data_IF_021192465943
#
_entry.id   IF_021192465943
#
_cell.length_a   1.000
_cell.length_b   1.000
_cell.length_c   1.000
_cell.angle_alpha   90.00
_cell.angle_beta   90.00
_cell.angle_gamma   90.00
#
_symmetry.space_group_name_H-M   'P 1'
#
loop_
_entity.id
_entity.type
_entity.pdbx_description
1 polymer ?
#
# COMPACT_ATOMS: atom_id res chain seq x y z
N UNK A 1 -12.27 21.96 -14.44
CA UNK A 1 -12.30 20.81 -13.49
C UNK A 1 -10.85 20.82 -13.06
N UNK A 2 -10.69 20.41 -11.69
CA UNK A 2 -9.36 20.66 -11.39
C UNK A 2 -8.65 19.14 -11.80
N UNK A 3 -7.21 18.77 -11.93
CA UNK A 3 -6.69 17.85 -12.31
C UNK A 3 -6.35 16.92 -10.60
N UNK A 4 -7.16 15.81 -11.85
CA UNK A 4 -6.54 14.64 -10.82
C UNK A 4 -5.55 14.47 -9.49
N UNK A 5 -4.51 14.47 -10.45
CA UNK A 5 -3.27 14.54 -9.40
C UNK A 5 -3.27 16.49 -8.31
N UNK A 6 -3.63 17.15 -8.58
CA UNK A 6 -4.11 18.14 -7.66
C UNK A 6 -4.97 18.27 -6.50
N UNK A 7 -6.01 17.09 -6.41
CA UNK A 7 -7.29 16.43 -6.00
C UNK A 7 -6.98 15.45 -4.69
N UNK A 8 -5.91 14.65 -4.95
CA UNK A 8 -4.75 13.50 -4.33
C UNK A 8 -4.29 14.43 -3.41
N UNK A 9 -3.38 15.18 -4.22
CA UNK A 9 -2.32 15.89 -3.39
C UNK A 9 -3.26 16.86 -2.01
N UNK A 10 -4.42 18.09 -2.48
CA UNK A 10 -4.94 18.50 -1.32
C UNK A 10 -5.78 17.24 -0.30
N UNK A 11 -6.05 16.16 -0.73
CA UNK A 11 -6.66 15.44 0.00
C UNK A 11 -5.34 15.07 1.25
N UNK A 12 -4.19 14.37 0.44
CA UNK A 12 -3.47 13.81 1.31
C UNK A 12 -2.82 15.25 1.86
N UNK A 13 -3.13 16.23 1.98
CA UNK A 13 -2.38 17.78 2.73
C UNK A 13 -3.26 18.08 3.83
N UNK A 14 -4.74 17.80 3.36
CA UNK A 14 -5.56 18.04 4.26
C UNK A 14 -5.41 16.80 5.56
N UNK A 15 -5.77 15.71 4.81
CA UNK A 15 -5.50 14.41 6.12
C UNK A 15 -4.21 14.50 6.87
N UNK A 16 -3.06 15.16 6.41
CA UNK A 16 -1.88 15.07 7.30
C UNK A 16 -1.84 16.16 8.25
N UNK A 17 -2.85 17.80 7.63
CA UNK A 17 -2.82 18.68 8.41
C UNK A 17 -3.37 18.38 9.86
N UNK A 18 -4.93 17.57 9.47
CA UNK A 18 -5.87 17.16 10.30
C UNK A 18 -5.23 16.02 11.80
N UNK A 19 -4.21 15.06 11.46
CA UNK A 19 -3.29 14.79 12.08
C UNK A 19 -2.65 15.27 12.94
N UNK A 20 -1.67 16.19 12.76
CA UNK A 20 -1.23 17.23 13.46
C UNK A 20 -2.32 18.09 14.64
N UNK A 21 -3.16 18.02 14.30
CA UNK A 21 -4.37 18.97 15.10
C UNK A 21 -5.04 18.02 15.82
N UNK A 22 -5.71 16.81 15.46
CA UNK A 22 -6.40 15.76 16.11
C UNK A 22 -5.77 14.99 17.23
N UNK A 23 -6.69 14.67 18.28
CA UNK A 23 -6.15 13.36 19.06
C UNK A 23 -5.82 12.07 18.09
N UNK A 24 -5.32 11.16 18.65
CA UNK A 24 -5.15 10.03 17.69
C UNK A 24 -6.20 9.50 18.00
N UNK A 25 -7.55 9.59 19.13
CA UNK A 25 -8.36 8.91 18.69
C UNK A 25 -9.44 9.77 17.59
N UNK A 26 -9.67 10.55 17.66
CA UNK A 26 -10.39 11.66 16.74
C UNK A 26 -10.01 11.62 15.31
N UNK A 27 -8.06 11.68 14.84
CA UNK A 27 -8.16 11.32 13.87
C UNK A 27 -8.21 9.56 13.39
N UNK A 28 -8.29 8.56 14.13
CA UNK A 28 -8.95 7.46 13.79
C UNK A 28 -10.24 7.42 13.52
N UNK A 29 -10.86 8.11 13.84
CA UNK A 29 -12.22 7.60 14.40
C UNK A 29 -12.71 8.44 12.61
N UNK A 30 -12.12 9.75 12.30
CA UNK A 30 -12.46 10.53 10.81
C UNK A 30 -11.73 9.95 9.98
N UNK A 31 -10.26 9.03 9.62
CA UNK A 31 -9.86 8.55 8.85
C UNK A 31 -9.70 7.08 8.58
N UNK A 32 -9.80 6.30 9.61
CA UNK A 32 -9.20 5.15 9.48
C UNK A 32 -10.79 3.83 9.14
N UNK A 33 -9.62 2.82 8.34
CA UNK A 33 -10.43 1.74 8.20
C UNK A 33 -9.91 0.68 9.35
N UNK A 34 -9.57 1.10 10.43
CA UNK A 34 -8.81 0.49 11.41
C UNK A 34 -9.34 -0.84 11.84
N UNK A 35 -10.90 -0.74 11.95
CA UNK A 35 -11.27 -2.23 12.26
C UNK A 35 -11.54 -3.44 11.00
N UNK A 36 -10.70 -2.87 9.80
CA UNK A 36 -10.59 -4.20 8.76
C UNK A 36 -8.89 -4.65 8.81
N UNK A 37 -8.20 -3.68 9.47
CA UNK A 37 -6.56 -4.05 9.91
C UNK A 37 -6.42 -4.67 11.12
N UNK A 38 -6.82 -5.23 11.89
CA UNK A 38 -6.77 -6.33 13.04
C UNK A 38 -6.89 -7.48 12.04
N UNK A 39 -6.89 -7.68 11.64
CA UNK A 39 -6.92 -9.27 11.01
C UNK A 39 -6.23 -8.90 9.95
N UNK A 40 -5.16 -7.83 9.89
CA UNK A 40 -4.19 -7.96 8.40
C UNK A 40 -2.76 -8.72 8.74
N UNK A 41 -2.46 -9.67 10.17
CA UNK A 41 -1.36 -9.49 10.39
C UNK A 41 -0.41 -10.48 9.22
N UNK A 42 -1.23 -11.58 8.53
CA UNK A 42 -0.68 -12.89 7.90
C UNK A 42 0.35 -12.09 6.56
N UNK A 43 -0.67 -11.02 6.01
CA UNK A 43 -0.69 -10.43 4.80
C UNK A 43 0.83 -9.30 5.01
N UNK A 44 1.17 -8.99 6.33
CA UNK A 44 1.89 -8.05 6.82
C UNK A 44 2.84 -8.82 6.97
N UNK A 45 3.09 -10.17 7.57
CA UNK A 45 4.02 -10.98 7.41
C UNK A 45 4.91 -11.28 6.43
N UNK A 46 3.99 -11.70 5.46
CA UNK A 46 4.23 -12.27 4.31
C UNK A 46 5.15 -11.13 3.34
N UNK A 47 4.10 -9.50 3.45
CA UNK A 47 5.44 -8.42 2.78
C UNK A 47 6.78 -8.69 3.36
N UNK A 48 6.82 -8.15 4.83
CA UNK A 48 8.14 -8.34 5.47
C UNK A 48 9.06 -9.39 5.20
N UNK A 49 8.52 -10.47 5.19
CA UNK A 49 9.44 -11.73 4.56
C UNK A 49 9.59 -11.34 3.27
N UNK A 50 9.33 -11.27 2.18
CA UNK A 50 9.35 -10.55 0.80
C UNK A 50 10.44 -9.74 0.80
N UNK A 51 10.02 -8.49 1.60
CA UNK A 51 10.87 -7.49 1.41
C UNK A 51 12.26 -7.03 2.39
N UNK A 52 12.39 -8.20 3.78
CA UNK A 52 13.72 -8.40 3.95
C UNK A 52 14.34 -8.99 3.54
N UNK A 53 13.71 -10.57 2.67
CA UNK A 53 14.52 -11.06 1.84
C UNK A 53 15.37 -10.70 0.50
N UNK A 54 15.45 -9.11 0.18
CA UNK A 54 16.12 -8.76 -0.54
C UNK A 54 16.67 -7.14 -0.10
N UNK A 55 17.18 -6.96 1.22
CA UNK A 55 17.73 -5.96 1.85
C UNK A 55 18.94 -5.18 1.79
N UNK A 56 19.56 -6.29 2.18
CA UNK A 56 21.08 -6.31 1.86
C UNK A 56 21.62 -5.99 0.25
N UNK A 57 22.47 -5.08 0.13
CA UNK A 57 22.95 -4.59 -0.93
C UNK A 57 22.08 -3.83 -1.77
N UNK A 58 21.06 -3.33 -1.32
CA UNK A 58 19.89 -3.13 -2.20
C UNK A 58 19.36 -1.78 -1.74
N UNK A 59 19.34 -1.01 -3.54
CA UNK A 59 18.32 0.37 -3.55
C UNK A 59 16.85 0.12 -3.22
N UNK A 60 16.19 0.91 -2.48
CA UNK A 60 14.41 0.56 -2.05
C UNK A 60 13.86 1.91 -2.61
N UNK A 61 13.11 2.04 -3.47
CA UNK A 61 11.54 3.32 -3.43
C UNK A 61 10.83 2.72 -2.82
N UNK A 62 10.35 3.41 -1.86
CA UNK A 62 9.18 4.02 -1.41
C UNK A 62 7.79 4.27 -1.82
N UNK A 63 7.08 3.58 -3.02
CA UNK A 63 6.54 4.55 -3.99
C UNK A 63 4.94 5.30 -3.80
N UNK A 64 4.63 6.63 -3.33
CA UNK A 64 3.84 6.80 -2.23
C UNK A 64 3.77 6.76 -0.95
N UNK A 65 5.00 7.03 -0.40
CA UNK A 65 5.45 6.83 0.96
C UNK A 65 4.61 7.49 2.17
N UNK A 66 4.06 8.59 1.69
CA UNK A 66 3.00 9.35 2.71
C UNK A 66 4.05 9.74 3.67
N UNK A 67 3.79 9.97 5.21
CA UNK A 67 4.15 10.29 6.02
C UNK A 67 5.54 9.45 6.65
N UNK A 68 6.23 8.10 5.60
CA UNK A 68 7.13 7.91 5.69
C UNK A 68 7.48 6.61 6.50
N UNK A 69 5.67 5.92 7.07
CA UNK A 69 6.04 4.85 8.37
C UNK A 69 6.76 3.29 7.74
N UNK A 70 6.67 3.25 6.18
CA UNK A 70 6.91 2.33 5.62
C UNK A 70 8.99 2.32 5.68
N UNK A 71 9.25 3.77 4.84
CA UNK A 71 10.54 4.08 4.41
C UNK A 71 11.09 3.98 5.61
N UNK A 72 10.88 3.97 7.47
CA UNK A 72 11.47 3.90 8.05
C UNK A 72 11.52 2.24 8.40
N UNK A 73 10.79 1.43 8.04
CA UNK A 73 10.38 0.31 8.72
C UNK A 73 11.85 -0.53 7.94
N UNK A 74 11.45 0.25 6.55
CA UNK A 74 13.05 -0.07 5.07
C UNK A 74 14.25 -0.02 5.53
N UNK A 75 14.25 0.98 6.40
CA UNK A 75 15.43 1.88 6.77
C UNK A 75 16.07 0.21 7.87
N UNK A 76 15.38 0.21 9.18
CA UNK A 76 15.40 -0.51 10.11
C UNK A 76 15.61 -2.27 9.11
N UNK A 77 14.91 -2.52 8.25
CA UNK A 77 15.31 -3.77 7.89
C UNK A 77 16.90 -3.97 6.86
N UNK A 78 17.48 -3.11 7.13
CA UNK A 78 18.64 -2.73 6.42
C UNK A 78 19.34 -2.68 4.71
N UNK A 79 18.57 -1.95 4.24
CA UNK A 79 18.22 -1.60 2.88
C UNK A 79 19.85 -0.19 2.81
N UNK A 80 20.56 -0.61 1.72
CA UNK A 80 21.65 0.32 1.73
C UNK A 80 20.89 1.69 1.69
N UNK A 81 20.17 2.02 0.80
CA UNK A 81 19.60 3.59 0.65
C UNK A 81 17.67 3.08 0.54
N UNK A 82 16.98 4.07 0.88
CA UNK A 82 15.49 4.29 1.04
C UNK A 82 15.40 5.52 0.49
N UNK A 83 14.30 5.43 -0.78
CA UNK A 83 14.20 6.51 -1.36
C UNK A 83 12.19 6.84 -1.23
N UNK A 84 12.19 7.42 -0.56
CA UNK A 84 10.27 8.05 -0.22
C UNK A 84 10.26 9.19 -1.48
N UNK A 85 8.76 8.96 -2.11
CA UNK A 85 8.66 10.29 -3.11
C UNK A 85 6.80 9.61 -2.70
N UNK A 86 6.23 10.88 -2.48
CA UNK A 86 4.72 11.55 -2.75
C UNK A 86 4.64 12.57 -3.05
N UNK A 87 3.21 12.83 -3.66
CA UNK A 87 2.54 14.09 -4.06
C UNK A 87 2.26 15.37 -3.37
N UNK A 88 2.01 14.71 -1.82
CA UNK A 88 1.93 15.74 -0.62
C UNK A 88 3.08 16.18 0.05
N UNK A 89 2.96 17.40 -0.46
CA UNK A 89 4.44 18.24 0.47
C UNK A 89 3.95 18.13 2.07
N UNK A 90 2.73 18.25 2.69
CA UNK A 90 2.81 17.82 4.07
C UNK A 90 3.45 16.58 4.16
N UNK A 91 2.87 15.56 3.93
CA UNK A 91 3.52 14.19 4.01
C UNK A 91 5.01 13.65 4.45
N UNK A 92 5.40 14.39 3.07
CA UNK A 92 6.64 14.58 2.57
C UNK A 92 7.48 15.18 3.65
N UNK A 93 6.82 16.33 4.23
CA UNK A 93 7.63 17.78 5.59
C UNK A 93 7.40 16.31 6.72
N UNK A 94 6.34 15.45 7.12
CA UNK A 94 6.22 14.77 8.41
C UNK A 94 7.30 13.41 7.98
N UNK A 95 7.22 13.37 6.75
CA UNK A 95 8.19 11.81 6.63
C UNK A 95 9.86 12.30 6.66
N UNK A 96 10.61 13.46 6.47
CA UNK A 96 11.46 14.16 6.56
C UNK A 96 11.59 14.32 8.09
N UNK A 97 10.45 15.43 8.71
CA UNK A 97 10.74 15.47 10.21
C UNK A 97 11.38 13.63 11.32
N UNK A 98 10.27 12.87 10.76
CA UNK A 98 10.17 11.28 11.37
C UNK A 98 11.97 10.60 10.79
N UNK A 99 13.02 11.21 9.75
CA UNK A 99 13.57 10.64 8.96
C UNK A 99 14.92 10.90 10.39
N UNK A 100 15.06 12.39 10.61
CA UNK A 100 15.31 13.20 11.30
C UNK A 100 15.99 12.26 12.69
N UNK A 101 14.18 12.22 13.36
CA UNK A 101 14.29 11.81 14.73
C UNK A 101 14.81 10.20 14.77
N UNK A 102 14.87 9.95 13.80
CA UNK A 102 15.12 8.58 13.52
C UNK A 102 16.17 7.79 13.42
N UNK A 103 17.39 8.82 13.09
CA UNK A 103 18.92 9.25 12.40
C UNK A 103 19.34 8.58 11.36
N UNK A 104 18.25 8.29 10.45
CA UNK A 104 18.53 7.69 9.26
C UNK A 104 18.52 8.55 7.90
N UNK A 105 18.77 9.93 8.01
CA UNK A 105 19.31 10.85 7.38
C UNK A 105 20.27 10.72 6.03
N UNK A 106 21.09 9.69 6.73
CA UNK A 106 22.28 9.53 5.58
C UNK A 106 22.16 8.32 4.94
N UNK A 107 21.39 7.60 5.14
CA UNK A 107 20.68 6.31 4.10
C UNK A 107 19.22 6.79 4.21
N UNK A 108 18.66 7.70 3.67
CA UNK A 108 17.86 7.75 3.39
C UNK A 108 16.84 9.02 3.18
N UNK A 109 16.18 9.54 1.75
CA UNK A 109 15.83 10.84 1.49
C UNK A 109 14.25 10.50 1.08
N UNK A 110 13.49 12.07 0.83
CA UNK A 110 12.08 11.88 0.77
C UNK A 110 11.70 13.06 0.16
N UNK A 111 11.35 13.01 -0.91
CA UNK A 111 10.94 14.11 -1.98
C UNK A 111 9.40 14.22 -2.48
N UNK A 112 9.45 15.47 -2.52
CA UNK A 112 7.66 15.58 -3.05
C UNK A 112 8.03 15.45 -4.80
N UNK A 113 7.13 14.55 -5.52
CA UNK A 113 7.34 13.95 -6.54
C UNK A 113 5.97 13.23 -7.01
N UNK A 114 5.72 13.11 -8.48
CA UNK A 114 4.62 12.75 -9.13
C UNK A 114 4.87 10.98 -9.27
N UNK A 115 4.50 10.22 -8.88
CA UNK A 115 4.84 9.21 -9.15
C UNK A 115 4.48 8.52 -10.61
N UNK A 116 3.63 9.30 -11.19
CA UNK A 116 3.61 9.05 -12.83
C UNK A 116 4.27 9.14 -13.52
N UNK A 117 5.79 10.21 -13.18
CA UNK A 117 6.45 11.03 -14.11
C UNK A 117 7.70 11.64 -12.98
N UNK A 118 7.71 9.87 -12.76
CA UNK A 118 9.25 10.27 -11.73
C UNK A 118 10.38 11.11 -12.34
N UNK A 119 11.62 11.74 -11.43
CA UNK A 119 12.78 11.90 -12.15
C UNK A 119 14.19 11.46 -12.25
N UNK A 120 13.87 9.95 -11.57
CA UNK A 120 14.83 9.09 -11.18
C UNK A 120 15.21 8.60 -12.43
N UNK A 121 16.88 8.14 -12.84
CA UNK A 121 16.96 7.84 -14.04
C UNK A 121 16.60 6.27 -14.18
N UNK A 122 16.46 5.70 -15.30
CA UNK A 122 16.47 4.68 -15.45
C UNK A 122 17.08 3.31 -14.66
N UNK A 123 16.76 2.31 -14.43
CA UNK A 123 17.74 1.47 -13.53
C UNK A 123 17.84 1.78 -12.07
N UNK A 124 17.33 2.50 -11.56
CA UNK A 124 17.93 2.91 -10.54
C UNK A 124 17.80 2.62 -9.19
N UNK A 125 16.37 1.25 -8.81
CA UNK A 125 16.07 0.51 -7.72
C UNK A 125 16.21 -0.73 -8.02
N UNK A 126 16.66 -1.84 -6.88
CA UNK A 126 16.71 -2.82 -6.81
C UNK A 126 15.32 -3.42 -6.20
N UNK A 127 14.68 -3.08 -5.67
CA UNK A 127 13.35 -2.92 -5.05
C UNK A 127 12.32 -1.88 -4.74
N UNK A 128 10.90 -1.85 -5.54
CA UNK A 128 10.20 -0.55 -5.20
C UNK A 128 8.98 -1.70 -4.46
N UNK A 129 8.21 -0.71 -3.42
CA UNK A 129 7.47 -1.25 -2.59
C UNK A 129 6.13 -0.20 -2.76
N UNK A 130 5.12 -0.63 -3.11
CA UNK A 130 3.60 0.15 -3.49
C UNK A 130 2.57 -0.56 -2.12
N UNK A 131 2.33 0.49 -1.35
CA UNK A 131 1.23 -0.12 -0.15
C UNK A 131 0.07 0.70 -0.86
N UNK A 132 -1.23 0.11 -1.18
CA UNK A 132 -1.99 0.43 -1.18
C UNK A 132 -2.08 1.77 -2.17
N UNK A 133 -1.46 2.02 -3.17
CA UNK A 133 -1.07 3.06 -3.75
C UNK A 133 -1.43 3.10 -5.32
N UNK A 134 -1.36 2.02 -5.88
CA UNK A 134 -1.89 1.93 -7.07
C UNK A 134 -3.28 2.40 -7.47
N UNK A 135 -4.26 1.80 -7.13
CA UNK A 135 -5.60 2.82 -7.20
C UNK A 135 -5.70 4.03 -7.32
N UNK A 136 -4.64 4.69 -6.16
CA UNK A 136 -5.23 6.14 -6.61
C UNK A 136 -4.30 6.78 -7.84
N UNK A 137 -3.38 5.73 -8.91
CA UNK A 137 -2.42 6.41 -9.94
C UNK A 137 -3.84 5.82 -11.63
N UNK A 138 -3.14 6.97 -12.39
CA UNK A 138 -3.31 6.10 -13.66
C UNK A 138 -2.27 4.91 -14.16
N UNK A 139 -2.74 3.80 -13.91
CA UNK A 139 -1.84 2.63 -13.89
C UNK A 139 -1.18 2.60 -15.66
N UNK A 140 -1.65 3.40 -17.06
CA UNK A 140 -0.84 2.90 -17.85
C UNK A 140 -0.34 3.96 -18.12
N UNK A 141 -0.18 5.13 -16.76
CA UNK A 141 1.18 5.84 -16.65
C UNK A 141 1.90 5.23 -15.59
N UNK A 142 1.69 4.71 -14.79
CA UNK A 142 2.49 4.14 -13.48
C UNK A 142 3.31 3.12 -13.65
N UNK A 143 3.24 2.58 -14.41
CA UNK A 143 3.58 0.86 -14.42
C UNK A 143 4.60 1.20 -15.99
N UNK A 144 4.69 2.20 -16.92
CA UNK A 144 6.02 1.91 -17.46
C UNK A 144 6.90 3.06 -16.59
N UNK A 145 6.37 3.87 -15.92
CA UNK A 145 7.45 4.72 -14.67
C UNK A 145 7.94 3.39 -13.88
N UNK A 146 7.20 2.51 -13.20
CA UNK A 146 7.86 1.96 -12.16
C UNK A 146 9.02 0.78 -13.24
N UNK A 147 8.39 0.35 -14.39
CA UNK A 147 9.44 -0.80 -15.02
C UNK A 147 10.34 -0.01 -15.37
N UNK A 148 10.30 1.57 -15.74
CA UNK A 148 12.06 2.33 -15.80
C UNK A 148 12.74 2.32 -15.13
N UNK A 149 12.36 2.63 -13.81
CA UNK A 149 13.26 3.24 -12.80
C UNK A 149 13.57 1.73 -11.79
N UNK A 150 13.25 0.32 -12.12
CA UNK A 150 13.73 -1.07 -11.60
C UNK A 150 14.54 -1.47 -12.20
N UNK A 151 15.60 -2.15 -11.74
CA UNK A 151 16.59 -2.42 -12.57
C UNK A 151 16.38 -3.46 -13.10
N UNK A 152 17.10 -4.38 -14.13
CA UNK A 152 16.92 -5.87 -14.19
C UNK A 152 17.04 -6.82 -13.62
N UNK A 153 16.31 -7.57 -13.22
CA UNK A 153 16.31 -8.70 -12.24
C UNK A 153 15.58 -7.77 -10.56
N UNK A 154 15.20 -6.46 -10.44
CA UNK A 154 14.54 -6.10 -9.41
C UNK A 154 13.19 -6.20 -9.45
N UNK A 155 12.75 -6.14 -8.12
CA UNK A 155 11.41 -6.62 -7.73
C UNK A 155 10.86 -5.65 -6.82
N UNK A 156 9.39 -5.66 -7.69
CA UNK A 156 8.18 -4.61 -6.88
C UNK A 156 7.03 -5.59 -6.59
N UNK A 157 6.90 -5.01 -4.92
CA UNK A 157 5.89 -5.94 -4.28
C UNK A 157 4.70 -4.59 -4.36
N UNK A 158 3.63 -5.16 -4.56
CA UNK A 158 2.78 -4.28 -3.74
C UNK A 158 1.33 -5.30 -3.20
N UNK A 159 1.01 -4.35 -2.33
CA UNK A 159 -0.38 -4.69 -1.84
C UNK A 159 -1.13 -3.83 -2.04
N UNK A 160 -2.37 -4.19 -2.83
CA UNK A 160 -3.51 -3.70 -3.00
C UNK A 160 -4.81 -4.75 -2.66
N UNK A 161 -6.19 -3.71 -2.22
CA UNK A 161 -7.42 -4.23 -2.30
C UNK A 161 -7.97 -4.67 -3.91
N UNK A 162 -8.43 -5.75 -3.71
CA UNK A 162 -9.47 -6.11 -5.05
C UNK A 162 -11.04 -5.66 -5.21
N UNK A 163 -10.83 -5.45 -6.42
CA UNK A 163 -12.37 -4.77 -6.72
C UNK A 163 -13.73 -5.36 -7.07
N UNK A 164 -13.26 -6.82 -6.75
CA UNK A 164 -14.68 -7.80 -6.57
C UNK A 164 -15.34 -8.17 -5.37
N UNK A 165 -14.75 -7.86 -4.17
CA UNK A 165 -15.47 -8.54 -3.39
C UNK A 165 -16.79 -7.17 -2.67
N UNK A 166 -18.06 -8.18 -2.99
CA UNK A 166 -19.57 -7.22 -3.02
C UNK A 166 -19.57 -6.62 -1.48
N UNK A 167 -18.47 -7.13 -0.37
CA UNK A 167 -19.12 -6.63 1.12
C UNK A 167 -17.65 -5.40 1.06
N UNK A 168 -16.81 -5.46 0.53
CA UNK A 168 -15.82 -4.22 0.31
C UNK A 168 -16.32 -3.79 -0.40
N UNK A 169 -16.75 -3.46 -1.49
CA UNK A 169 -17.95 -2.97 -2.68
C UNK A 169 -18.41 -1.77 -1.20
N UNK A 170 -19.57 -2.53 -0.83
CA UNK A 170 -20.47 -1.90 -0.02
C UNK A 170 -20.04 -0.99 0.64
N UNK A 171 -19.00 -1.33 1.47
CA UNK A 171 -18.55 -0.70 3.02
C UNK A 171 -17.85 0.81 2.04
N UNK A 172 -17.37 0.56 0.64
CA UNK A 172 -16.63 2.06 -0.11
C UNK A 172 -17.44 2.63 -0.27
N UNK A 173 -18.59 2.27 -0.67
CA UNK A 173 -20.14 2.92 -1.24
C UNK A 173 -20.25 3.71 0.41
N UNK A 174 -20.55 3.26 1.58
CA UNK A 174 -20.79 3.74 2.74
C UNK A 174 -19.98 4.90 3.31
N UNK A 175 -18.87 4.74 2.53
CA UNK A 175 -16.91 5.55 3.21
C UNK A 175 -17.11 6.43 2.35
N UNK A 176 -17.31 7.10 1.49
CA UNK A 176 -17.08 8.19 0.39
C UNK A 176 -15.58 8.93 1.16
N UNK A 177 -16.09 9.85 2.28
CA UNK A 177 -14.75 11.00 2.95
C UNK A 177 -13.79 10.50 3.41
N UNK A 178 -13.39 8.81 3.19
CA UNK A 178 -12.03 8.29 3.33
C UNK A 178 -11.45 7.90 2.08
N UNK A 179 -11.60 8.77 1.27
CA UNK A 179 -10.86 8.50 -0.16
C UNK A 179 -11.43 9.76 -1.45
N UNK A 180 -10.69 9.66 -2.23
CA UNK A 180 -10.93 10.79 -3.11
C UNK A 180 -11.77 9.79 -4.13
N UNK A 181 -12.84 10.66 -5.29
CA UNK A 181 -13.39 10.50 -6.43
C UNK A 181 -12.93 9.31 -7.05
N UNK A 182 -11.69 9.71 -7.36
CA UNK A 182 -10.75 8.69 -8.77
C UNK A 182 -10.61 7.33 -7.71
N UNK A 183 -10.26 7.12 -6.60
CA UNK A 183 -10.46 6.04 -5.95
C UNK A 183 -11.59 5.58 -5.42
N UNK A 184 -12.66 5.58 -5.43
CA UNK A 184 -13.71 4.91 -5.79
C UNK A 184 -14.19 4.43 -6.84
N UNK A 185 -13.57 4.77 -7.75
CA UNK A 185 -14.08 3.97 -9.06
C UNK A 185 -12.99 3.18 -9.68
N UNK A 186 -11.62 3.88 -8.83
CA UNK A 186 -10.40 2.88 -9.90
C UNK A 186 -9.91 1.88 -9.02
N UNK A 187 -10.80 0.83 -8.16
CA UNK A 187 -10.05 -0.27 -6.97
C UNK A 187 -9.34 -1.42 -8.07
N UNK A 188 -8.62 -1.45 -8.02
CA UNK A 188 -7.70 -2.60 -9.21
C UNK A 188 -8.44 -4.12 -9.16
N UNK A 189 -8.57 -4.34 -10.37
CA UNK A 189 -9.21 -5.41 -10.92
C UNK A 189 -8.10 -6.79 -11.88
N UNK A 190 -8.79 -7.27 -12.02
CA UNK A 190 -7.58 -8.18 -12.98
C UNK A 190 -7.00 -7.60 -14.36
N UNK A 191 -7.76 -6.65 -14.28
CA UNK A 191 -7.35 -6.09 -15.71
C UNK A 191 -6.05 -5.03 -15.67
N UNK A 192 -6.23 -4.54 -14.74
CA UNK A 192 -4.69 -4.07 -14.29
C UNK A 192 -3.40 -5.12 -14.08
N UNK A 193 -3.54 -6.12 -13.21
CA UNK A 193 -2.88 -7.35 -13.34
C UNK A 193 -2.28 -7.77 -14.69
N UNK A 194 -3.05 -7.55 -16.13
CA UNK A 194 -3.57 -8.17 -17.23
C UNK A 194 -1.98 -6.90 -18.15
N UNK A 195 -2.62 -5.65 -17.05
CA UNK A 195 -1.59 -4.39 -17.90
C UNK A 195 -0.02 -5.00 -17.57
N UNK A 196 0.16 -5.19 -15.70
CA UNK A 196 1.46 -5.78 -15.61
C UNK A 196 1.95 -6.23 -16.16
N UNK A 197 1.76 -7.31 -16.71
CA UNK A 197 2.57 -8.73 -17.80
C UNK A 197 3.17 -8.21 -18.50
N UNK A 198 3.05 -6.78 -19.18
CA UNK A 198 3.20 -6.26 -20.22
C UNK A 198 4.74 -5.48 -20.08
N UNK A 199 4.82 -5.18 -18.69
CA UNK A 199 5.97 -4.37 -18.70
C UNK A 199 6.99 -5.41 -17.65
N UNK A 200 6.09 -6.47 -16.95
CA UNK A 200 6.64 -7.28 -15.80
C UNK A 200 7.25 -9.02 -16.23
N UNK A 201 8.20 -9.90 -16.58
CA UNK A 201 8.37 -10.88 -17.06
C UNK A 201 8.47 -12.01 -16.21
N UNK A 202 7.82 -11.61 -14.86
CA UNK A 202 7.16 -12.66 -13.75
C UNK A 202 6.16 -11.68 -12.60
N UNK A 203 4.61 -12.11 -12.69
CA UNK A 203 3.94 -11.89 -11.81
C UNK A 203 3.21 -12.86 -11.39
N UNK A 204 3.88 -12.53 -9.79
CA UNK A 204 2.73 -13.64 -8.92
C UNK A 204 1.99 -12.85 -8.10
N UNK A 205 0.54 -13.74 -7.82
CA UNK A 205 -0.21 -12.89 -6.86
C UNK A 205 -0.48 -13.86 -6.01
N UNK A 206 -0.64 -13.46 -4.63
CA UNK A 206 -1.35 -14.19 -3.19
C UNK A 206 -2.04 -13.04 -2.99
N UNK A 207 -3.52 -13.87 -2.34
CA UNK A 207 -4.88 -13.76 -1.59
C UNK A 207 -4.63 -14.00 -0.47
N UNK A 208 -5.67 -12.98 0.36
CA UNK A 208 -5.60 -12.75 1.86
C UNK A 208 -7.34 -12.31 1.58
N UNK A 209 -7.53 -13.37 2.69
CA UNK A 209 -9.06 -12.55 3.52
C UNK A 209 -10.22 -12.91 2.79
N UNK A 210 -10.69 -13.87 2.72
CA UNK A 210 -12.07 -13.63 2.24
C UNK A 210 -13.18 -13.68 3.79
N UNK A 211 -12.87 -14.76 4.17
CA UNK A 211 -13.42 -16.07 5.06
C UNK A 211 -12.97 -15.54 6.81
N UNK A 212 -12.05 -15.05 6.79
CA UNK A 212 -11.15 -13.97 7.54
C UNK A 212 -12.05 -12.27 7.77
N UNK A 213 -12.56 -12.15 7.06
CA UNK A 213 -13.48 -11.26 7.19
C UNK A 213 -14.58 -11.03 8.83
N UNK A 214 -15.13 -12.12 8.58
CA UNK A 214 -16.00 -12.73 9.41
C UNK A 214 -15.71 -12.54 11.00
N UNK A 215 -13.83 -12.43 11.32
CA UNK A 215 -13.58 -12.39 12.05
C UNK A 215 -13.72 -10.79 13.15
N UNK A 216 -14.07 -9.53 12.19
CA UNK A 216 -13.55 -8.35 11.90
C UNK A 216 -14.94 -7.80 13.55
N UNK A 217 -16.36 -8.34 13.43
CA UNK A 217 -16.91 -8.20 14.70
C UNK A 217 -16.44 -8.62 16.12
N UNK A 218 -15.84 -9.44 16.03
CA UNK A 218 -15.39 -9.99 17.07
C UNK A 218 -14.03 -9.51 18.03
N UNK A 219 -13.38 -8.27 17.10
CA UNK A 219 -11.71 -7.96 17.22
C UNK A 219 -11.52 -7.58 18.82
N UNK A 220 -12.82 -7.13 19.32
CA UNK A 220 -12.27 -6.88 20.75
C UNK A 220 -13.09 -7.85 22.05
N UNK A 221 -13.13 -9.20 21.64
CA UNK A 221 -13.68 -10.32 22.39
C UNK A 221 -12.56 -11.39 22.24
N UNK A 222 -13.08 -12.63 23.60
CA UNK A 222 -12.19 -13.61 23.53
C UNK A 222 -12.63 -14.55 22.41
N UNK A 223 -13.34 -14.48 21.38
CA UNK A 223 -13.55 -15.02 20.25
C UNK A 223 -12.93 -15.10 18.93
N UNK A 224 -11.90 -13.54 19.14
CA UNK A 224 -11.40 -12.95 18.05
C UNK A 224 -10.13 -14.02 17.41
N UNK A 225 -9.93 -14.72 18.83
CA UNK A 225 -8.76 -15.90 18.28
C UNK A 225 -8.78 -17.04 17.54
N UNK A 226 -10.37 -17.43 18.47
CA UNK A 226 -10.42 -18.30 18.15
C UNK A 226 -10.96 -18.77 16.18
N UNK A 227 -12.44 -17.90 16.28
CA UNK A 227 -12.49 -17.60 14.89
C UNK A 227 -11.17 -16.63 13.79
N UNK A 228 -10.58 -16.47 14.09
CA UNK A 228 -8.93 -16.14 13.36
C UNK A 228 -8.31 -17.06 12.94
N UNK A 229 -7.99 -17.98 13.60
CA UNK A 229 -7.62 -19.61 13.28
C UNK A 229 -8.24 -20.43 12.56
N UNK A 230 -9.89 -20.68 12.53
CA UNK A 230 -10.76 -21.23 11.57
C UNK A 230 -11.07 -20.90 10.26
N UNK A 231 -11.24 -19.26 10.25
CA UNK A 231 -11.40 -18.82 9.03
C UNK A 231 -9.67 -18.57 8.34
N UNK A 232 -9.02 -18.43 9.23
CA UNK A 232 -7.06 -18.76 8.34
C UNK A 232 -7.18 -19.89 7.67
N UNK A 233 -7.68 -21.11 8.34
CA UNK A 233 -7.87 -22.19 7.60
C UNK A 233 -8.24 -22.39 6.78
N UNK A 234 -9.95 -21.65 6.45
CA UNK A 234 -10.64 -21.93 5.71
C UNK A 234 -10.31 -21.16 4.02
N UNK A 235 -9.75 -19.86 4.80
CA UNK A 235 -8.91 -19.13 3.58
C UNK A 235 -7.73 -19.80 3.40
N UNK A 236 -7.54 -20.21 3.64
CA UNK A 236 -5.54 -21.26 3.29
C UNK A 236 -6.68 -22.28 2.09
N UNK A 237 -7.59 -22.80 2.01
CA UNK A 237 -8.20 -23.56 1.11
C UNK A 237 -8.82 -22.80 0.30
N UNK A 238 -9.81 -21.78 0.32
CA UNK A 238 -10.24 -20.87 -0.51
C UNK A 238 -9.44 -20.20 -1.41
N UNK A 239 -8.64 -19.80 -1.53
CA UNK A 239 -7.78 -18.56 -1.48
C UNK A 239 -6.88 -20.03 -2.81
N UNK A 240 -7.20 -21.03 -2.67
CA UNK A 240 -6.12 -21.98 -3.92
C UNK A 240 -7.52 -22.27 -5.23
N UNK A 241 -8.45 -21.76 -4.94
CA UNK A 241 -9.37 -21.91 -6.06
C UNK A 241 -10.04 -21.16 -6.75
N UNK A 242 -9.43 -21.62 -8.17
CA UNK A 242 -9.63 -20.44 -9.11
C UNK A 242 -10.90 -19.74 -8.94
N UNK A 243 -10.86 -18.30 -9.29
CA UNK A 243 -12.47 -17.78 -9.64
C UNK A 243 -12.53 -17.14 -7.86
N UNK A 244 -12.57 -17.69 -6.68
CA UNK A 244 -12.98 -17.77 -5.37
C UNK A 244 -11.86 -16.83 -4.87
N UNK A 245 -10.56 -16.90 -5.08
CA UNK A 245 -9.95 -16.05 -4.50
C UNK A 245 -9.41 -14.53 -5.18
N UNK A 246 -10.57 -14.69 -6.14
CA UNK A 246 -10.87 -12.87 -6.70
C UNK A 246 -11.78 -12.45 -5.79
N UNK A 247 -12.66 -12.76 -5.11
CA UNK A 247 -13.15 -12.47 -3.63
C UNK A 247 -12.05 -11.99 -2.58
N UNK A 248 -11.25 -11.87 -2.41
CA UNK A 248 -9.98 -11.25 -1.25
C UNK A 248 -10.65 -10.06 -1.30
N UNK A 249 -9.75 -9.83 0.46
CA UNK A 249 -9.82 -8.34 0.45
C UNK A 249 -8.36 -7.98 -0.12
N UNK A 250 -7.68 -8.54 -0.04
CA UNK A 250 -6.30 -7.73 -0.34
C UNK A 250 -5.85 -8.99 -1.46
N UNK A 251 -4.58 -8.18 -1.83
CA UNK A 251 -3.72 -9.10 -2.85
C UNK A 251 -2.16 -8.50 -2.67
N UNK A 252 -0.97 -9.60 -2.86
CA UNK A 252 0.33 -9.05 -2.84
C UNK A 252 1.18 -9.68 -3.72
#
# INVERSE_FOLDING_TARGET
MKDRKVLEAEFHDAREADRLILSEEEFKNKYSNKKFYVIAKSVRDYQDKLIKSKAQGSKVLDYCCGPGETSLKLANMGYDYVYGIDISAEEISTANKRLIDSGFEKTSEFQVMDAEKMTFPDNSFDVIICNGVLHHLDIDEALPELSRVLKPGGMIMAMEALGYNPLIKLYRKMTPHLRTAWETDHILTLSELKKSKKYFNKVNVKYFYLATLAAIPFANTFLFKPIMMITGFIDAILMKIPGIQLMAWQMV
#
